data_IF_258249097870
#
_entry.id   IF_258249097870
#
_cell.length_a   1.000
_cell.length_b   1.000
_cell.length_c   1.000
_cell.angle_alpha   90.00
_cell.angle_beta   90.00
_cell.angle_gamma   90.00
#
_symmetry.space_group_name_H-M   'P 1'
#
loop_
_entity.id
_entity.type
_entity.pdbx_description
1 polymer ?
#
# COMPACT_ATOMS: atom_id res chain seq x y z
N UNK A 1 8.93 -19.27 16.28
CA UNK A 1 7.78 -18.32 16.76
C UNK A 1 7.96 -16.84 17.13
N UNK A 2 7.96 -16.18 16.55
CA UNK A 2 8.54 -14.96 17.14
C UNK A 2 6.93 -14.71 18.47
N UNK A 3 7.96 -14.30 20.06
CA UNK A 3 7.23 -14.22 20.89
C UNK A 3 7.11 -12.37 20.94
N UNK A 4 5.99 -12.48 20.81
CA UNK A 4 5.38 -10.85 21.08
C UNK A 4 5.23 -10.84 22.34
N UNK A 5 6.17 -10.09 23.73
CA UNK A 5 5.48 -9.97 24.61
C UNK A 5 4.97 -8.20 24.40
N UNK A 6 4.03 -7.71 25.30
CA UNK A 6 3.47 -6.29 25.02
C UNK A 6 4.82 -5.72 25.84
N UNK A 7 5.00 -4.88 25.06
CA UNK A 7 6.56 -3.86 25.98
C UNK A 7 5.10 -2.76 26.37
N UNK A 8 6.08 -2.37 27.58
CA UNK A 8 5.31 -1.18 28.38
C UNK A 8 4.96 -0.13 27.58
N UNK A 9 5.32 0.26 26.31
CA UNK A 9 5.22 1.52 25.55
C UNK A 9 4.27 0.98 24.37
N UNK A 10 3.93 0.22 24.25
CA UNK A 10 2.55 -0.06 23.15
C UNK A 10 0.89 -0.06 23.71
N UNK A 11 0.68 1.31 23.04
CA UNK A 11 -0.53 1.88 23.53
C UNK A 11 -1.46 1.08 22.90
N UNK A 12 -2.51 0.39 24.19
CA UNK A 12 -3.90 -0.43 24.17
C UNK A 12 -4.73 -0.08 23.08
N UNK A 13 -5.39 -1.27 22.15
CA UNK A 13 -5.66 -0.96 20.84
C UNK A 13 -6.92 -0.03 20.96
N UNK A 14 -7.35 0.24 21.57
CA UNK A 14 -8.50 0.96 22.63
C UNK A 14 -8.14 2.76 22.78
N UNK A 15 -7.22 2.98 23.10
CA UNK A 15 -6.59 4.26 22.87
C UNK A 15 -6.36 4.57 21.48
N UNK A 16 -5.92 3.55 20.60
CA UNK A 16 -5.16 3.95 19.00
C UNK A 16 -6.86 4.08 18.24
N UNK A 17 -8.04 3.63 19.00
CA UNK A 17 -8.77 3.70 18.37
C UNK A 17 -9.66 5.37 18.49
N UNK A 18 -9.53 5.45 19.90
CA UNK A 18 -10.04 7.03 20.59
C UNK A 18 -9.23 7.92 19.92
N UNK A 19 -8.00 7.49 19.44
CA UNK A 19 -7.20 8.70 18.96
C UNK A 19 -7.36 9.46 17.31
N UNK A 20 -7.81 8.06 17.25
CA UNK A 20 -8.13 8.24 15.24
C UNK A 20 -9.50 8.86 15.23
N UNK A 21 -10.76 8.46 16.03
CA UNK A 21 -11.63 9.19 15.92
C UNK A 21 -12.00 10.72 16.65
N UNK A 22 -10.65 11.02 17.80
CA UNK A 22 -11.29 12.16 17.95
C UNK A 22 -10.15 13.25 16.82
N UNK A 23 -9.09 12.84 16.16
CA UNK A 23 -8.36 13.47 15.33
C UNK A 23 -9.37 13.55 13.87
N UNK A 24 -9.63 12.40 13.51
CA UNK A 24 -10.62 12.28 12.12
C UNK A 24 -11.90 13.31 12.51
N UNK A 25 -12.66 13.67 14.11
CA UNK A 25 -13.80 14.58 13.91
C UNK A 25 -12.65 16.30 14.01
N UNK A 26 -11.24 16.48 14.83
CA UNK A 26 -10.71 17.38 14.41
C UNK A 26 -10.27 17.73 13.16
N UNK A 27 -10.01 17.23 12.15
CA UNK A 27 -9.72 17.64 10.78
C UNK A 27 -10.84 17.52 10.05
N UNK A 28 -12.08 17.28 10.52
CA UNK A 28 -13.30 17.26 9.69
C UNK A 28 -13.81 18.68 9.70
N UNK A 29 -13.74 19.04 11.74
CA UNK A 29 -14.14 20.24 11.97
C UNK A 29 -13.30 21.76 11.20
N UNK A 30 -12.07 21.53 11.26
CA UNK A 30 -10.95 22.26 10.35
C UNK A 30 -11.10 22.23 9.04
N UNK A 31 -11.66 21.55 8.58
CA UNK A 31 -12.17 21.33 6.72
C UNK A 31 -10.70 20.44 6.29
N UNK A 32 -9.98 20.04 6.70
CA UNK A 32 -8.39 19.32 6.49
C UNK A 32 -8.87 17.65 6.56
N UNK A 33 -7.87 17.12 5.45
CA UNK A 33 -7.76 15.73 5.28
C UNK A 33 -7.07 14.79 6.76
N UNK A 34 -7.35 13.35 7.06
CA UNK A 34 -6.83 12.50 8.24
C UNK A 34 -6.51 11.35 7.53
N UNK A 35 -5.38 10.76 7.50
CA UNK A 35 -5.54 9.23 7.11
C UNK A 35 -4.14 8.75 8.09
N UNK A 36 -4.16 7.21 8.09
CA UNK A 36 -3.63 6.80 9.15
C UNK A 36 -1.84 6.15 8.61
N UNK A 37 -1.02 5.58 9.06
CA UNK A 37 0.18 4.81 8.25
C UNK A 37 0.54 3.14 8.85
N UNK A 38 0.15 2.39 7.89
CA UNK A 38 0.65 0.97 8.44
C UNK A 38 1.65 0.41 7.67
N UNK A 39 2.45 0.24 8.32
CA UNK A 39 3.10 0.47 9.28
C UNK A 39 4.37 0.95 9.60
N UNK A 40 5.00 1.19 10.91
CA UNK A 40 5.80 0.79 10.84
C UNK A 40 6.74 -0.42 11.29
N UNK A 41 7.99 -0.39 11.84
CA UNK A 41 8.69 -2.04 12.05
C UNK A 41 8.32 -2.65 13.31
N UNK A 42 7.69 -3.60 13.66
CA UNK A 42 7.36 -4.19 15.38
C UNK A 42 8.31 -4.65 15.51
N UNK A 43 8.84 -3.77 16.94
CA UNK A 43 9.41 -4.60 18.60
C UNK A 43 9.26 -5.74 18.70
N UNK A 44 10.24 -6.75 18.74
CA UNK A 44 9.73 -8.21 19.18
C UNK A 44 11.14 -8.48 19.98
N UNK A 45 10.84 -9.47 20.70
CA UNK A 45 12.05 -10.33 21.20
C UNK A 45 13.01 -10.69 20.68
N UNK A 46 14.40 -10.72 21.02
CA UNK A 46 15.43 -10.91 20.00
C UNK A 46 15.62 -12.39 20.66
N UNK A 47 15.85 -12.93 20.01
CA UNK A 47 15.85 -14.45 20.29
C UNK A 47 16.98 -15.23 19.63
N UNK A 48 17.98 -14.52 18.85
CA UNK A 48 18.48 -14.66 17.75
C UNK A 48 20.51 -14.16 18.21
N UNK A 49 20.81 -15.47 18.12
CA UNK A 49 22.66 -15.14 18.31
C UNK A 49 23.12 -14.10 17.39
N UNK A 50 22.51 -13.43 16.36
CA UNK A 50 23.10 -12.70 15.74
C UNK A 50 23.63 -11.31 15.99
N UNK A 51 22.73 -10.64 16.87
CA UNK A 51 23.09 -9.42 17.39
C UNK A 51 24.12 -9.81 18.68
N UNK A 52 24.51 -8.68 19.35
CA UNK A 52 25.22 -8.39 20.80
C UNK A 52 23.89 -9.64 21.98
N UNK A 53 24.54 -10.01 23.16
CA UNK A 53 23.71 -10.31 23.86
C UNK A 53 23.17 -9.50 24.66
N UNK A 54 23.52 -8.09 25.26
CA UNK A 54 22.97 -6.71 25.54
C UNK A 54 21.69 -6.40 24.81
N UNK A 55 21.76 -6.63 23.62
CA UNK A 55 20.52 -6.63 22.14
C UNK A 55 18.79 -7.32 22.72
N UNK A 56 18.48 -6.82 24.01
CA UNK A 56 17.05 -7.51 24.26
C UNK A 56 15.71 -7.74 23.35
N UNK A 57 15.83 -6.40 22.19
CA UNK A 57 14.63 -6.38 21.22
C UNK A 57 15.71 -6.59 20.01
N UNK A 58 14.63 -6.47 18.99
CA UNK A 58 14.92 -6.18 17.83
C UNK A 58 13.69 -5.86 16.83
N UNK A 59 13.61 -4.79 15.40
CA UNK A 59 12.81 -4.39 14.90
C UNK A 59 12.73 -5.11 13.42
N UNK A 60 11.27 -5.89 13.97
CA UNK A 60 10.81 -6.99 12.76
C UNK A 60 10.71 -6.07 11.40
N UNK A 61 10.66 -6.22 10.22
CA UNK A 61 10.61 -5.46 9.31
C UNK A 61 10.73 -6.94 7.95
N UNK A 62 10.39 -6.21 6.88
CA UNK A 62 10.04 -7.12 5.77
C UNK A 62 9.37 -8.52 5.65
N UNK A 63 9.38 -9.25 4.61
CA UNK A 63 8.14 -10.26 4.84
C UNK A 63 7.31 -10.87 6.00
N UNK A 64 7.33 -11.27 6.92
CA UNK A 64 6.67 -11.15 8.02
C UNK A 64 5.66 -10.30 8.43
N UNK A 65 6.41 -9.04 8.02
CA UNK A 65 6.07 -8.00 8.99
C UNK A 65 4.23 -7.40 7.54
N UNK A 66 4.26 -8.36 6.49
CA UNK A 66 2.92 -8.17 5.66
C UNK A 66 2.06 -8.69 5.95
N UNK A 67 2.15 -9.59 6.44
CA UNK A 67 0.44 -10.53 7.34
C UNK A 67 0.01 -9.95 8.54
N UNK A 68 0.92 -9.47 9.49
CA UNK A 68 0.44 -8.58 10.38
C UNK A 68 0.55 -7.36 9.94
N UNK A 69 0.26 -6.92 9.36
CA UNK A 69 0.31 -4.86 8.71
C UNK A 69 -1.25 -5.44 8.07
N UNK A 70 -1.56 -6.36 7.40
CA UNK A 70 -2.90 -6.38 6.61
C UNK A 70 -3.61 -6.97 7.50
N UNK A 71 -3.25 -8.09 8.23
CA UNK A 71 -4.40 -8.15 9.58
C UNK A 71 -5.03 -6.88 10.40
N UNK A 72 -3.64 -6.15 10.56
CA UNK A 72 -4.39 -4.77 11.21
C UNK A 72 -4.60 -3.70 10.58
N UNK A 73 -4.97 -3.80 8.94
CA UNK A 73 -5.87 -3.33 7.68
C UNK A 73 -7.00 -3.96 8.45
N UNK A 74 -7.09 -4.84 8.20
CA UNK A 74 -8.51 -5.45 8.57
C UNK A 74 -8.94 -5.37 9.77
N UNK A 75 -8.48 -5.36 11.02
CA UNK A 75 -9.10 -4.52 11.99
C UNK A 75 -9.41 -3.64 12.08
N UNK A 76 -8.79 -2.41 11.44
CA UNK A 76 -8.59 -0.76 11.85
C UNK A 76 -10.24 -1.00 10.64
N UNK A 77 -10.12 -1.48 9.48
CA UNK A 77 -11.57 -1.32 8.73
C UNK A 77 -12.86 -2.12 9.17
N UNK A 78 -12.80 -2.74 10.20
CA UNK A 78 -13.77 -3.46 10.85
C UNK A 78 -14.71 -2.06 11.88
N UNK A 79 -13.85 -1.30 12.18
CA UNK A 79 -13.84 -0.17 13.14
C UNK A 79 -14.46 1.32 12.17
N UNK A 80 -13.81 0.86 11.43
CA UNK A 80 -13.19 2.53 10.82
C UNK A 80 -13.95 2.43 9.29
N UNK A 81 -14.35 0.99 8.73
CA UNK A 81 -14.69 1.29 6.95
C UNK A 81 -13.60 1.59 6.49
N UNK A 82 -13.88 1.98 5.08
CA UNK A 82 -12.93 3.02 4.11
C UNK A 82 -13.23 4.07 4.09
N UNK A 83 -13.51 5.15 5.44
CA UNK A 83 -13.29 6.69 6.24
C UNK A 83 -11.94 7.10 6.02
N UNK A 84 -10.99 6.26 6.38
CA UNK A 84 -9.77 7.31 6.52
C UNK A 84 -8.81 6.41 5.61
N UNK A 85 -8.12 6.96 4.82
CA UNK A 85 -6.88 6.82 3.81
C UNK A 85 -6.05 6.01 4.85
N UNK A 86 -5.67 4.68 3.90
CA UNK A 86 -4.42 4.20 4.77
C UNK A 86 -3.17 4.18 3.81
N UNK A 87 -2.20 4.91 4.19
CA UNK A 87 -0.77 4.57 3.52
C UNK A 87 -0.03 3.59 3.83
N UNK A 88 0.58 2.35 3.23
CA UNK A 88 1.32 1.36 3.75
C UNK A 88 2.47 1.05 2.97
N UNK A 89 2.92 0.08 4.15
CA UNK A 89 4.08 -0.22 4.57
C UNK A 89 4.64 -1.00 5.47
N UNK A 90 4.87 -2.42 4.74
CA UNK A 90 5.11 -3.59 5.47
C UNK A 90 5.39 -4.79 4.63
N UNK A 91 6.92 -4.69 4.20
CA UNK A 91 6.79 -6.27 3.76
C UNK A 91 6.83 -6.41 2.31
N UNK A 92 6.42 -5.01 1.69
CA UNK A 92 6.28 -4.98 0.09
C UNK A 92 7.37 -5.01 -0.93
N UNK A 93 6.82 -6.49 -1.86
CA UNK A 93 8.14 -6.49 -2.98
C UNK A 93 6.71 -6.88 -4.27
N UNK A 94 7.55 -7.29 -5.24
CA UNK A 94 6.70 -7.71 -6.54
C UNK A 94 5.10 -8.42 -6.81
N UNK A 95 5.30 -9.14 -5.62
CA UNK A 95 4.21 -10.45 -5.62
C UNK A 95 3.30 -9.82 -5.22
N UNK A 96 3.13 -8.82 -4.43
CA UNK A 96 2.22 -8.35 -3.19
C UNK A 96 1.75 -6.87 -3.42
N UNK A 97 2.73 -6.18 -4.14
CA UNK A 97 2.08 -5.01 -4.55
C UNK A 97 0.86 -4.41 -5.26
N UNK A 98 0.39 -5.66 -5.97
CA UNK A 98 -0.84 -5.51 -6.72
C UNK A 98 -2.17 -5.86 -5.83
N UNK A 99 -1.70 -6.66 -4.74
CA UNK A 99 -2.68 -7.08 -3.89
C UNK A 99 -3.15 -5.66 -3.42
N UNK A 100 -1.96 -5.46 -2.52
CA UNK A 100 -1.73 -3.79 -1.81
C UNK A 100 -2.60 -3.00 -2.50
N UNK A 101 -2.37 -2.57 -3.99
CA UNK A 101 -3.39 -1.60 -4.64
C UNK A 101 -4.38 -1.77 -4.99
N UNK A 102 -5.30 -2.99 -4.73
CA UNK A 102 -6.38 -3.84 -4.75
C UNK A 102 -7.21 -3.78 -3.71
N UNK A 103 -6.28 -3.67 -2.68
CA UNK A 103 -7.01 -2.67 -1.41
C UNK A 103 -7.27 -1.42 -1.23
N UNK A 104 -6.57 -0.94 -1.96
CA UNK A 104 -7.09 0.32 -2.30
C UNK A 104 -6.27 1.46 -0.92
N UNK A 105 -4.77 0.89 -0.93
CA UNK A 105 -3.88 1.33 0.58
C UNK A 105 -2.85 2.06 -0.30
N UNK A 106 -2.71 3.53 -0.25
CA UNK A 106 -2.39 4.61 -1.19
C UNK A 106 -2.04 6.16 0.02
N UNK A 107 -0.77 6.05 -0.36
CA UNK A 107 0.47 5.99 -0.91
C UNK A 107 0.86 4.40 -0.26
N UNK A 108 2.00 3.95 -0.98
CA UNK A 108 2.85 1.98 -0.69
C UNK A 108 3.95 2.61 -0.83
N UNK A 109 4.49 2.29 0.47
CA UNK A 109 5.93 2.33 0.75
C UNK A 109 6.70 1.00 0.62
N UNK A 110 7.83 1.37 0.24
CA UNK A 110 8.78 0.30 -0.05
C UNK A 110 10.16 0.46 0.46
N UNK A 111 10.90 -0.72 1.34
CA UNK A 111 11.96 -0.36 2.03
C UNK A 111 13.04 -1.87 2.38
N UNK A 112 12.59 -2.71 2.84
CA UNK A 112 13.20 -4.23 2.94
C UNK A 112 13.68 -4.76 1.80
N UNK A 113 12.68 -4.02 0.89
CA UNK A 113 12.95 -4.93 -0.67
C UNK A 113 13.73 -4.16 -1.45
N UNK A 114 14.01 -2.97 -1.45
CA UNK A 114 14.86 -2.37 -2.13
C UNK A 114 16.20 -2.45 -1.58
N UNK A 115 16.28 -2.79 -0.21
CA UNK A 115 17.69 -3.08 0.25
C UNK A 115 18.50 -4.59 0.06
N UNK A 116 17.62 -5.34 -0.73
CA UNK A 116 18.03 -6.69 -1.55
C UNK A 116 18.23 -6.52 -2.88
N UNK A 117 19.35 -7.49 -3.55
CA UNK A 117 19.76 -7.64 -4.55
C UNK A 117 19.06 -7.25 -5.57
N UNK A 118 19.65 -6.35 -5.76
CA UNK A 118 19.06 -5.45 -7.63
C UNK A 118 18.03 -4.21 -7.21
N UNK A 119 18.37 -3.19 -5.86
CA UNK A 119 18.66 -2.17 -5.16
C UNK A 119 17.11 -1.47 -5.51
N UNK A 120 17.47 -0.32 -6.48
CA UNK A 120 15.73 0.02 -6.86
C UNK A 120 15.23 -0.30 -8.20
N UNK A 121 16.12 -1.04 -8.99
CA UNK A 121 15.37 -1.69 -10.26
C UNK A 121 15.05 -2.85 -10.33
N UNK A 122 14.79 -3.33 -8.56
CA UNK A 122 13.46 -4.25 -8.34
C UNK A 122 12.36 -3.57 -8.38
N UNK A 123 11.96 -2.26 -8.44
CA UNK A 123 10.79 -1.19 -8.39
C UNK A 123 9.75 -1.79 -9.84
N UNK A 124 11.15 -1.93 -10.95
CA UNK A 124 9.92 -2.04 -12.10
C UNK A 124 9.46 -3.30 -11.89
N UNK A 125 9.63 -5.03 -11.76
CA UNK A 125 8.87 -5.58 -11.11
C UNK A 125 7.80 -5.67 -9.89
N UNK A 126 7.54 -4.51 -9.74
CA UNK A 126 6.03 -4.22 -8.85
C UNK A 126 5.24 -3.58 -10.05
N UNK A 127 5.66 -2.62 -10.83
CA UNK A 127 4.54 -2.54 -11.85
C UNK A 127 4.41 -3.28 -12.80
N UNK A 128 5.71 -4.13 -13.52
CA UNK A 128 5.13 -5.06 -14.57
C UNK A 128 4.27 -6.13 -13.93
N UNK A 129 4.16 -6.62 -12.68
CA UNK A 129 3.07 -7.50 -12.00
C UNK A 129 1.81 -6.82 -11.96
N UNK A 130 1.79 -6.06 -11.60
CA UNK A 130 0.40 -4.96 -11.35
C UNK A 130 -0.56 -5.18 -13.29
N UNK A 131 1.02 -4.17 -13.82
CA UNK A 131 0.38 -4.35 -15.25
C UNK A 131 -0.18 -5.11 -15.98
N UNK A 132 0.68 -6.74 -15.95
CA UNK A 132 -0.02 -7.91 -15.81
C UNK A 132 -1.37 -8.18 -15.59
N UNK A 133 -1.73 -8.11 -14.38
CA UNK A 133 -2.97 -8.39 -14.00
C UNK A 133 -3.68 -7.10 -14.12
N UNK A 134 -3.66 -6.34 -14.70
CA UNK A 134 -4.25 -5.16 -15.14
C UNK A 134 -4.90 -5.31 -16.97
N UNK A 135 -3.78 -5.85 -17.66
CA UNK A 135 -4.09 -6.66 -18.73
C UNK A 135 -4.99 -7.62 -18.85
N UNK A 136 -4.24 -8.55 -17.96
CA UNK A 136 -5.53 -9.72 -18.00
C UNK A 136 -7.39 -9.64 -17.29
N UNK A 137 -7.64 -8.06 -16.42
CA UNK A 137 -9.06 -7.94 -16.23
C UNK A 137 -9.13 -6.76 -17.20
N UNK A 138 -8.20 -6.70 -18.30
CA UNK A 138 -9.14 -5.80 -19.42
C UNK A 138 -9.19 -4.34 -18.72
N UNK A 139 -8.13 -3.62 -18.25
CA UNK A 139 -8.50 -2.37 -17.20
C UNK A 139 -7.05 -1.49 -17.78
N UNK A 140 -7.25 -0.28 -17.84
CA UNK A 140 -6.27 0.89 -17.60
C UNK A 140 -6.04 2.05 -16.64
N UNK A 141 -7.09 1.57 -15.65
CA UNK A 141 -7.27 2.82 -14.62
C UNK A 141 -7.18 1.79 -13.18
N UNK A 142 -6.24 2.24 -11.76
CA UNK A 142 -6.41 2.03 -10.74
C UNK A 142 -8.09 1.70 -10.37
N UNK A 143 -8.82 2.04 -10.06
CA UNK A 143 -10.42 2.02 -9.53
C UNK A 143 -10.84 1.19 -10.45
N UNK A 144 -10.88 0.80 -11.70
CA UNK A 144 -10.87 -0.25 -12.06
C UNK A 144 -10.51 -1.21 -12.02
N UNK A 145 -9.44 -1.32 -11.95
CA UNK A 145 -8.11 -2.44 -10.97
C UNK A 145 -8.88 -2.98 -9.59
N UNK A 146 -8.91 -2.10 -8.36
CA UNK A 146 -9.77 -2.41 -7.25
C UNK A 146 -11.51 -3.18 -7.45
N UNK A 147 -12.20 -2.50 -8.13
CA UNK A 147 -13.35 -3.11 -8.74
C UNK A 147 -12.98 -4.76 -8.85
N UNK A 148 -12.11 -4.86 -10.03
CA UNK A 148 -11.79 -6.30 -10.68
C UNK A 148 -11.03 -7.48 -10.00
N UNK A 149 -9.92 -6.88 -8.49
CA UNK A 149 -8.90 -7.83 -8.75
C UNK A 149 -9.23 -9.28 -7.97
N UNK A 150 -10.45 -9.09 -7.00
CA UNK A 150 -10.72 -10.05 -6.59
C UNK A 150 -11.90 -10.54 -6.76
N UNK A 151 -12.69 -9.91 -8.09
CA UNK A 151 -14.20 -10.22 -7.80
C UNK A 151 -15.43 -10.27 -7.29
N UNK A 152 -15.29 -9.07 -6.13
CA UNK A 152 -16.56 -8.69 -5.47
C UNK A 152 -16.74 -7.64 -5.92
N UNK A 153 -16.37 -6.87 -6.65
CA UNK A 153 -17.64 -6.12 -7.35
C UNK A 153 -18.96 -5.99 -6.98
N UNK A 154 -19.76 -7.14 -7.42
CA UNK A 154 -21.01 -7.21 -7.60
C UNK A 154 -21.66 -7.42 -6.26
N UNK A 155 -20.87 -8.66 -5.47
CA UNK A 155 -21.29 -8.41 -3.78
C UNK A 155 -20.93 -6.84 -3.46
N UNK A 156 -20.37 -6.17 -3.66
CA UNK A 156 -19.97 -4.52 -3.22
C UNK A 156 -21.53 -4.03 -3.28
N UNK A 157 -21.75 -4.16 -4.54
CA UNK A 157 -23.11 -3.38 -5.37
C UNK A 157 -24.17 -4.13 -4.68
N UNK A 158 -24.13 -5.39 -3.94
CA UNK A 158 -25.45 -6.03 -3.44
C UNK A 158 -25.30 -5.46 -1.67
N UNK A 159 -24.28 -5.24 -1.03
CA UNK A 159 -23.98 -4.81 -0.25
C UNK A 159 -24.63 -3.48 0.37
N UNK A 160 -24.23 -2.38 -0.40
CA UNK A 160 -24.42 -1.23 -0.59
C UNK A 160 -26.54 -1.00 -0.96
N UNK A 161 -26.76 -2.11 -1.27
CA UNK A 161 -28.40 -2.05 -1.49
C UNK A 161 -29.07 -1.98 -2.85
N UNK A 162 -27.91 -1.52 -3.71
CA UNK A 162 -28.48 -1.43 -4.85
C UNK A 162 -29.44 -2.12 -6.02
N UNK A 163 -29.44 -3.47 -5.59
CA UNK A 163 -30.66 -3.92 -5.92
C UNK A 163 -32.07 -3.81 -5.19
N UNK A 164 -32.39 -2.77 -3.99
CA UNK A 164 -33.42 -2.95 -3.23
C UNK A 164 -33.82 -1.23 -3.28
N UNK A 165 -33.41 -0.76 -4.34
CA UNK A 165 -34.38 0.31 -5.14
C UNK A 165 -35.30 -0.01 -5.99
N UNK A 166 -36.57 -0.31 -5.77
CA UNK A 166 -37.85 -1.00 -6.16
C UNK A 166 -38.14 0.70 -7.05
N UNK A 167 -37.82 1.23 -7.67
CA UNK A 167 -37.75 1.95 -8.48
C UNK A 167 -37.18 1.52 -10.09
N UNK A 168 -37.73 0.60 -10.73
CA UNK A 168 -37.96 0.32 -12.47
C UNK A 168 -36.99 -1.05 -12.34
N UNK A 169 -37.53 -2.32 -12.32
CA UNK A 169 -37.07 -3.24 -12.80
C UNK A 169 -36.41 -3.32 -13.99
N UNK A 170 -36.80 -3.07 -15.19
CA UNK A 170 -36.19 -2.12 -16.46
C UNK A 170 -34.92 -1.82 -16.69
N UNK A 171 -34.56 -0.74 -15.45
CA UNK A 171 -33.53 0.29 -15.15
C UNK A 171 -32.32 -0.57 -14.64
N UNK A 172 -33.13 -1.63 -13.81
CA UNK A 172 -31.93 -2.12 -12.96
C UNK A 172 -30.78 -3.26 -14.13
N UNK A 173 -32.67 -4.24 -14.49
CA UNK A 173 -31.48 -5.33 -15.93
C UNK A 173 -30.61 -4.75 -16.81
N UNK A 174 -31.12 -3.25 -16.98
CA UNK A 174 -30.11 -2.46 -18.22
C UNK A 174 -28.94 -1.77 -17.58
N UNK A 175 -29.20 -1.46 -16.17
CA UNK A 175 -27.81 -1.01 -15.83
C UNK A 175 -26.96 -1.99 -15.21
N UNK A 176 -26.98 -2.98 -14.95
CA UNK A 176 -26.63 -4.74 -14.45
C UNK A 176 -25.84 -4.77 -16.23
N UNK A 177 -26.50 -5.05 -16.87
CA UNK A 177 -25.58 -5.46 -18.96
C UNK A 177 -24.99 -3.90 -18.61
N UNK A 178 -25.20 -2.62 -18.48
CA UNK A 178 -24.41 -2.00 -18.95
C UNK A 178 -22.80 -1.69 -17.88
N UNK A 179 -23.10 -2.00 -16.68
CA UNK A 179 -21.84 -1.76 -15.46
C UNK A 179 -21.19 -3.57 -15.98
N UNK A 180 -21.98 -4.35 -16.30
CA UNK A 180 -20.98 -5.62 -16.67
C UNK A 180 -20.26 -5.75 -17.77
N UNK A 181 -21.03 -5.02 -19.17
CA UNK A 181 -20.20 -4.37 -20.30
C UNK A 181 -19.16 -3.43 -20.17
N UNK A 182 -19.33 -2.80 -19.24
CA UNK A 182 -18.48 -1.39 -18.65
C UNK A 182 -17.36 -2.13 -18.59
N UNK A 183 -17.67 -2.68 -17.06
CA UNK A 183 -16.37 -3.78 -16.54
C UNK A 183 -15.57 -4.28 -17.48
N UNK A 184 -16.33 -4.99 -18.40
CA UNK A 184 -15.57 -6.00 -19.74
C UNK A 184 -14.28 -5.23 -20.62
N UNK A 185 -15.08 -3.87 -20.91
CA UNK A 185 -14.97 -2.98 -21.89
C UNK A 185 -13.79 -2.00 -21.44
N UNK A 186 -13.83 -1.89 -20.11
CA UNK A 186 -13.13 -0.92 -19.63
C UNK A 186 -13.62 1.10 -19.68
N UNK A 187 -14.80 1.12 -19.51
CA UNK A 187 -15.09 2.29 -19.70
C UNK A 187 -15.35 3.52 -18.27
N UNK A 188 -15.89 4.63 -18.53
CA UNK A 188 -16.38 4.93 -16.88
C UNK A 188 -17.33 4.59 -16.22
N UNK A 189 -16.63 4.37 -14.97
CA UNK A 189 -17.72 3.25 -14.06
C UNK A 189 -18.43 4.63 -13.43
N UNK A 190 -17.48 5.60 -13.20
CA UNK A 190 -18.26 6.62 -12.35
C UNK A 190 -19.35 7.59 -12.97
N UNK A 191 -19.31 7.81 -14.29
CA UNK A 191 -20.19 8.43 -15.37
C UNK A 191 -21.18 7.63 -15.47
N UNK A 192 -21.65 6.21 -15.11
CA UNK A 192 -22.48 5.64 -14.99
C UNK A 192 -22.93 5.45 -14.14
N UNK A 193 -22.75 5.01 -12.89
CA UNK A 193 -22.78 4.89 -11.58
C UNK A 193 -23.37 6.19 -10.51
N UNK A 194 -23.00 7.51 -11.31
CA UNK A 194 -23.30 8.79 -10.56
C UNK A 194 -22.01 8.50 -9.46
N UNK A 195 -20.96 9.93 -8.97
CA UNK A 195 -20.31 9.89 -7.87
C UNK A 195 -20.78 9.09 -6.79
N UNK A 196 -22.00 9.63 -6.16
CA UNK A 196 -22.23 8.81 -4.76
C UNK A 196 -22.09 7.47 -4.53
N UNK A 197 -23.10 6.81 -5.69
CA UNK A 197 -23.19 5.98 -5.39
C UNK A 197 -21.42 5.03 -6.13
N UNK A 198 -21.12 5.04 -6.89
CA UNK A 198 -19.29 5.05 -7.16
C UNK A 198 -18.88 5.15 -6.08
N UNK A 199 -18.64 6.01 -5.07
CA UNK A 199 -18.08 6.09 -4.05
C UNK A 199 -18.27 5.01 -2.83
N UNK A 200 -19.56 4.80 -2.74
CA UNK A 200 -19.88 3.73 -1.62
C UNK A 200 -19.47 2.02 -2.33
N UNK A 201 -19.81 2.00 -3.93
CA UNK A 201 -19.46 0.53 -4.28
C UNK A 201 -17.58 0.35 -4.54
N UNK A 202 -16.97 2.01 -4.34
CA UNK A 202 -15.72 1.66 -4.46
C UNK A 202 -15.47 1.16 -3.07
N UNK A 203 -16.02 1.95 -2.11
CA UNK A 203 -15.74 1.70 -0.32
C UNK A 203 -15.43 0.03 0.10
N UNK A 204 -17.20 -0.28 -0.47
CA UNK A 204 -17.30 -1.62 -0.25
C UNK A 204 -16.65 -2.69 -0.39
N UNK A 205 -15.98 -2.49 -1.50
CA UNK A 205 -15.09 -3.00 -2.80
C UNK A 205 -13.55 -3.53 -1.42
N UNK A 206 -13.21 -1.92 -1.74
CA UNK A 206 -12.08 -2.31 -0.85
C UNK A 206 -12.09 -3.12 0.63
N UNK A 207 -13.41 -2.81 0.95
CA UNK A 207 -13.41 -3.63 2.49
C UNK A 207 -13.60 -4.96 2.18
N UNK A 208 -14.19 -5.84 1.53
CA UNK A 208 -14.22 -7.20 1.05
C UNK A 208 -12.77 -7.34 0.25
N UNK A 209 -12.45 -6.82 -0.62
CA UNK A 209 -10.77 -6.89 -0.78
C UNK A 209 -10.12 -7.36 0.21
N UNK A 210 -10.25 -7.09 0.96
CA UNK A 210 -9.46 -6.57 2.03
C UNK A 210 -9.83 -7.98 2.80
N UNK A 211 -10.79 -8.31 3.05
CA UNK A 211 -11.16 -9.69 3.93
C UNK A 211 -10.88 -11.01 2.80
N UNK A 212 -11.06 -10.60 1.88
CA UNK A 212 -10.56 -11.87 1.08
C UNK A 212 -8.91 -11.90 0.90
N UNK A 213 -8.30 -11.16 0.70
CA UNK A 213 -6.63 -10.66 1.13
C UNK A 213 -6.15 -11.56 2.58
N UNK A 214 -6.92 -11.04 3.03
CA UNK A 214 -6.52 -11.31 4.66
C UNK A 214 -6.48 -12.84 4.95
N UNK A 215 -7.49 -13.61 4.09
CA UNK A 215 -7.90 -15.24 4.29
C UNK A 215 -5.96 -16.22 3.40
N UNK A 216 -5.96 -15.21 2.27
CA UNK A 216 -4.95 -15.33 1.37
C UNK A 216 -3.77 -15.06 1.85
N UNK A 217 -3.63 -14.07 2.92
CA UNK A 217 -1.96 -14.11 3.07
C UNK A 217 -1.99 -14.95 4.02
N UNK A 218 -2.63 -14.92 5.05
CA UNK A 218 -2.62 -15.71 6.07
C UNK A 218 -1.85 -17.01 6.07
N UNK A 219 -2.72 -17.82 5.46
CA UNK A 219 -2.42 -19.01 4.64
C UNK A 219 -1.53 -19.38 3.65
N UNK A 220 -1.36 -18.27 3.28
CA UNK A 220 0.14 -18.21 1.89
C UNK A 220 1.63 -19.01 2.88
N UNK A 221 2.08 -19.99 2.43
CA UNK A 221 3.46 -20.72 2.75
C UNK A 221 4.45 -19.80 2.51
N UNK A 222 4.39 -18.64 1.81
CA UNK A 222 5.71 -17.49 1.51
C UNK A 222 6.24 -16.79 2.75
N UNK A 223 5.18 -16.77 3.26
CA UNK A 223 5.01 -15.80 4.80
C UNK A 223 5.49 -16.84 5.91
N UNK A 224 5.26 -18.27 5.84
CA UNK A 224 5.68 -19.06 6.94
C UNK A 224 7.06 -19.06 7.43
N UNK A 225 7.35 -19.65 8.42
CA UNK A 225 8.81 -19.53 9.57
C UNK A 225 10.08 -20.45 8.49
N UNK A 226 9.72 -21.35 7.48
CA UNK A 226 10.81 -22.29 6.64
C UNK A 226 10.82 -21.32 5.88
N UNK A 227 10.27 -20.26 4.96
CA UNK A 227 11.14 -19.33 4.12
C UNK A 227 11.25 -17.89 4.45
N UNK A 228 11.61 -17.94 6.02
CA UNK A 228 11.64 -16.46 6.72
C UNK A 228 12.63 -16.44 7.80
N UNK A 229 13.39 -18.00 8.12
CA UNK A 229 14.10 -18.18 9.06
C UNK A 229 15.78 -18.09 8.92
N UNK A 230 16.02 -17.58 7.37
CA UNK A 230 17.27 -18.04 6.92
C UNK A 230 18.04 -16.42 7.34
N UNK A 231 19.30 -16.79 8.00
CA UNK A 231 19.62 -15.77 8.97
C UNK A 231 20.72 -14.63 7.45
N UNK A 232 20.36 -13.35 7.30
CA UNK A 232 21.26 -12.72 6.59
C UNK A 232 22.38 -12.73 6.17
N UNK A 233 22.85 -12.74 5.28
CA UNK A 233 24.56 -13.49 4.74
C UNK A 233 25.08 -12.43 5.29
N UNK A 234 26.45 -12.75 5.83
CA UNK A 234 27.16 -11.62 6.58
C UNK A 234 28.63 -11.55 5.44
N UNK A 235 28.97 -10.20 5.02
CA UNK A 235 30.19 -10.66 4.18
C UNK A 235 31.98 -10.38 4.74
N UNK A 236 31.77 -10.15 6.13
CA UNK A 236 33.22 -10.12 6.54
C UNK A 236 33.90 -9.29 6.56
N UNK A 237 33.55 -8.30 5.23
CA UNK A 237 34.02 -6.92 5.33
C UNK A 237 32.99 -5.93 6.43
N UNK A 238 33.42 -4.97 6.27
CA UNK A 238 33.18 -3.26 7.00
C UNK A 238 33.13 -2.81 4.92
N UNK A 239 31.67 -2.07 5.21
CA UNK A 239 31.35 -1.53 3.65
C UNK A 239 31.74 0.08 3.89
N UNK A 240 32.29 0.36 2.99
CA UNK A 240 32.74 1.87 2.85
C UNK A 240 31.31 2.78 1.92
N UNK A 241 31.40 3.89 2.28
CA UNK A 241 30.67 5.02 1.28
C UNK A 241 30.59 4.17 -0.06
N UNK A 242 29.77 3.40 -0.82
CA UNK A 242 29.57 2.89 -1.99
C UNK A 242 30.57 1.75 -2.08
N UNK A 243 30.65 0.87 -0.81
CA UNK A 243 30.80 -0.56 -1.38
C UNK A 243 29.41 -1.64 -1.35
N UNK A 244 28.99 -2.31 -2.81
CA UNK A 244 28.11 -3.04 -2.79
C UNK A 244 28.27 -4.55 -2.84
N UNK A 245 27.09 -5.30 -2.51
CA UNK A 245 27.08 -6.85 -2.37
C UNK A 245 26.34 -7.25 -3.03
N UNK A 246 25.86 -6.21 -4.21
CA UNK A 246 25.14 -6.89 -5.48
C UNK A 246 25.93 -6.36 -6.71
N UNK A 247 27.14 -5.17 -6.65
CA UNK A 247 27.30 -4.37 -7.30
C UNK A 247 29.28 -3.97 -7.37
N UNK A 248 29.70 -3.98 -6.25
CA UNK A 248 30.83 -3.89 -5.54
C UNK A 248 30.42 -2.30 -5.11
N UNK A 249 29.48 -1.02 -5.29
CA UNK A 249 29.19 -0.47 -4.57
C UNK A 249 27.96 0.43 -3.53
N UNK A 250 27.72 0.31 -2.11
CA UNK A 250 27.19 0.37 -0.61
C UNK A 250 26.34 1.72 -0.39
N UNK A 251 25.61 1.30 0.09
CA UNK A 251 25.60 2.88 1.37
C UNK A 251 25.34 1.50 2.72
N UNK A 252 25.93 1.72 4.00
CA UNK A 252 25.59 1.58 5.56
C UNK A 252 24.41 2.66 5.37
N UNK A 253 22.93 1.91 5.34
CA UNK A 253 21.93 2.28 5.62
C UNK A 253 21.63 1.38 6.92
N UNK A 254 22.68 1.98 7.98
CA UNK A 254 21.96 2.21 8.99
C UNK A 254 20.98 3.76 8.69
N UNK A 255 19.95 3.56 8.86
CA UNK A 255 19.13 5.42 8.88
C UNK A 255 20.13 6.37 9.98
N UNK A 256 20.71 6.03 10.65
CA UNK A 256 21.84 6.91 11.31
C UNK A 256 22.71 7.63 9.94
N UNK A 257 23.34 6.29 9.22
CA UNK A 257 24.81 7.10 8.74
C UNK A 257 24.50 7.39 7.12
N UNK A 258 23.07 7.47 6.50
CA UNK A 258 22.72 7.66 5.41
C UNK A 258 22.31 9.57 4.92
N UNK A 259 22.81 9.92 6.33
CA UNK A 259 22.57 11.84 6.47
C UNK A 259 24.33 12.06 5.99
N UNK A 260 24.56 12.53 4.47
CA UNK A 260 25.11 13.50 3.77
C UNK A 260 24.82 14.87 3.81
N UNK A 261 25.43 15.82 4.20
CA UNK A 261 24.95 16.84 3.44
C UNK A 261 25.65 17.65 2.44
N UNK A 262 25.16 17.39 1.17
CA UNK A 262 25.60 18.00 0.13
C UNK A 262 25.59 19.32 -0.43
N UNK A 263 26.58 19.85 0.00
CA UNK A 263 26.68 21.67 -0.11
C UNK A 263 26.23 22.04 -1.44
N UNK A 264 25.05 22.25 -2.11
CA UNK A 264 24.73 22.36 -3.27
C UNK A 264 25.17 24.26 -3.51
N UNK A 265 26.38 24.48 -4.03
CA UNK A 265 26.64 26.29 -4.63
C UNK A 265 25.23 26.30 -4.33
N UNK A 266 24.69 28.35 -4.40
CA UNK A 266 24.18 28.58 -4.88
C UNK A 266 24.25 28.61 -6.75
N UNK A 267 23.30 28.53 -7.27
CA UNK A 267 22.81 28.72 -8.58
C UNK A 267 21.34 29.09 -8.86
N UNK A 268 21.37 29.73 -10.08
CA UNK A 268 20.13 29.83 -11.12
C UNK A 268 20.04 28.22 -11.47
N UNK A 269 18.69 27.64 -11.64
CA UNK A 269 18.63 26.44 -12.52
C UNK A 269 17.30 26.70 -13.17
N UNK A 270 17.40 26.79 -14.83
CA UNK A 270 15.77 27.07 -15.28
C UNK A 270 14.98 26.18 -15.05
N UNK A 271 13.64 26.24 -14.53
CA UNK A 271 12.56 25.54 -13.76
C UNK A 271 11.71 25.57 -15.75
N UNK A 272 11.44 24.72 -16.07
CA UNK A 272 10.68 24.60 -17.26
C UNK A 272 9.24 24.03 -16.75
N UNK A 273 8.35 24.97 -17.12
CA UNK A 273 6.85 24.59 -16.24
C UNK A 273 6.41 24.27 -17.85
N UNK A 274 5.74 22.88 -17.65
CA UNK A 274 4.88 22.24 -18.94
C UNK A 274 3.46 21.73 -18.97
N UNK A 275 2.71 22.68 -20.01
CA UNK A 275 1.42 22.72 -19.71
C UNK A 275 0.71 22.04 -21.33
N UNK A 276 -0.91 21.74 -21.14
CA UNK A 276 -0.80 21.16 -22.16
C UNK A 276 -1.63 22.38 -23.51
N UNK A 277 -1.09 21.99 -24.72
CA UNK A 277 -1.99 23.02 -25.40
C UNK A 277 -2.14 21.99 -26.97
N UNK A 278 -3.37 22.60 -27.79
CA UNK A 278 -3.79 21.71 -29.02
C UNK A 278 -2.97 20.97 -29.55
N UNK A 279 -1.66 20.89 -29.39
CA UNK A 279 -0.66 20.24 -29.92
C UNK A 279 0.25 19.50 -29.22
N UNK A 280 -0.08 19.13 -27.93
CA UNK A 280 0.65 18.02 -26.98
C UNK A 280 0.98 18.67 -25.84
N UNK A 281 2.23 18.74 -25.36
CA UNK A 281 2.95 19.18 -24.19
C UNK A 281 3.71 20.26 -24.62
N UNK A 282 3.68 21.42 -24.24
CA UNK A 282 4.59 22.34 -24.61
C UNK A 282 5.02 23.01 -23.35
N UNK A 283 6.36 23.58 -23.00
CA UNK A 283 7.29 24.62 -22.43
C UNK A 283 6.46 25.81 -22.35
N UNK A 284 5.66 26.12 -21.10
CA UNK A 284 4.88 27.30 -21.19
C UNK A 284 6.19 28.21 -20.01
N UNK A 285 6.14 29.55 -20.84
CA UNK A 285 7.35 30.46 -20.63
C UNK A 285 7.46 30.69 -19.10
N UNK A 286 8.53 29.95 -18.55
CA UNK A 286 8.78 30.43 -16.87
C UNK A 286 8.96 31.68 -16.41
N UNK A 287 8.24 32.54 -15.78
CA UNK A 287 8.69 33.39 -14.80
C UNK A 287 10.05 33.32 -14.06
N UNK A 288 11.03 34.12 -14.30
CA UNK A 288 11.80 34.68 -13.99
C UNK A 288 12.20 34.20 -12.13
#
# INVERSE_FOLDING_TARGET
MFRMKPLKMMKPWEQAQGFVERLGLTAKTLGLGFGVKFNNTLIVENQRNFFPDTEKVMYLSGTPLHVLGINLVKQFREIFGDQFPISFSAGIDKTNFADTVALGLTPITVCSDLLKVGGYSRSSAYYKELNSRMDELGVSDIESYILKAYGNAEQALENIGFWGLEMFPDRVFRWQILVEKKLLNGGELRKVAGNEIYSRWMSETKLLNTKTYVDEVTTNARYGIEQNSKPPRKVGTMLELFDCLTCDKCIPVCPNDANFALKIPPGETEILEFGTNNSGWAVTAGKP
#
